data_IF_379080131535
#
_entry.id   IF_379080131535
#
_cell.length_a   1.000
_cell.length_b   1.000
_cell.length_c   1.000
_cell.angle_alpha   90.00
_cell.angle_beta   90.00
_cell.angle_gamma   90.00
#
_symmetry.space_group_name_H-M   'P 1'
#
loop_
_entity.id
_entity.type
_entity.pdbx_description
1 polymer ?
#
# COMPACT_ATOMS: atom_id res chain seq x y z
N UNK A 1 -22.34 -14.25 -18.83
CA UNK A 1 -22.27 -14.12 -18.90
C UNK A 1 -21.58 -13.59 -18.75
N UNK A 2 -21.37 -13.69 -18.70
CA UNK A 2 -21.40 -13.22 -18.11
C UNK A 2 -20.75 -13.22 -17.67
N UNK A 3 -20.37 -13.02 -17.35
CA UNK A 3 -20.05 -12.82 -17.00
C UNK A 3 -18.95 -12.81 -16.89
N UNK A 4 -19.49 -12.67 -16.76
CA UNK A 4 -19.13 -12.60 -16.26
C UNK A 4 -18.22 -13.24 -15.80
N UNK A 5 -18.72 -13.21 -15.61
CA UNK A 5 -18.15 -13.52 -15.49
C UNK A 5 -17.39 -13.68 -15.07
N UNK A 6 -17.83 -13.92 -15.17
CA UNK A 6 -17.35 -14.55 -14.29
C UNK A 6 -16.26 -13.77 -14.31
N UNK A 7 -16.57 -14.56 -14.16
CA UNK A 7 -16.18 -14.88 -13.70
C UNK A 7 -15.88 -15.59 -13.24
N UNK A 8 -16.03 -15.53 -13.16
CA UNK A 8 -15.57 -15.86 -12.80
C UNK A 8 -15.33 -16.61 -12.37
N UNK A 9 -15.46 -16.49 -12.40
CA UNK A 9 -14.94 -16.81 -11.89
C UNK A 9 -14.06 -17.43 -11.72
N UNK A 10 -14.54 -17.69 -11.76
CA UNK A 10 -13.58 -17.95 -11.44
C UNK A 10 -13.09 -18.17 -10.81
N UNK A 11 -12.63 -18.14 -10.91
CA UNK A 11 -12.51 -18.95 -10.12
C UNK A 11 -11.95 -19.58 -9.49
N UNK A 12 -11.76 -19.81 -9.82
CA UNK A 12 -11.72 -20.06 -8.58
C UNK A 12 -10.27 -20.76 -8.00
N UNK A 13 -10.98 -20.86 -7.91
CA UNK A 13 -10.58 -20.81 -7.09
C UNK A 13 -9.92 -20.93 -6.93
N UNK A 14 -9.77 -21.36 -7.42
CA UNK A 14 -8.61 -21.69 -7.01
C UNK A 14 -7.96 -20.82 -7.11
N UNK A 15 -8.35 -20.42 -7.60
CA UNK A 15 -8.10 -20.33 -7.04
C UNK A 15 -7.70 -19.44 -5.88
N UNK A 16 -7.87 -19.92 -5.11
CA UNK A 16 -7.80 -19.94 -3.96
C UNK A 16 -6.77 -18.96 -3.37
N UNK A 17 -5.95 -18.86 -4.20
CA UNK A 17 -4.68 -17.75 -3.85
C UNK A 17 -5.49 -16.18 -4.05
N UNK A 18 -6.09 -16.14 -5.37
CA UNK A 18 -5.72 -14.89 -5.59
C UNK A 18 -7.45 -14.08 -4.70
N UNK A 19 -7.87 -15.00 -3.92
CA UNK A 19 -8.52 -14.80 -2.92
C UNK A 19 -7.89 -14.24 -1.49
N UNK A 20 -7.06 -14.48 -1.57
CA UNK A 20 -6.05 -13.89 0.04
C UNK A 20 -5.27 -12.48 -0.01
N UNK A 21 -5.31 -11.99 -1.05
CA UNK A 21 -5.24 -10.45 -0.80
C UNK A 21 -5.74 -10.00 0.72
N UNK A 22 -5.42 -8.78 0.75
CA UNK A 22 -4.74 -8.52 1.93
C UNK A 22 -6.64 -7.26 1.92
N UNK A 23 -7.21 -6.69 2.31
CA UNK A 23 -7.58 -5.67 2.06
C UNK A 23 -7.33 -4.16 2.85
N UNK A 24 -7.96 -3.37 1.63
CA UNK A 24 -7.22 -2.02 1.84
C UNK A 24 -7.96 -1.25 1.89
N UNK A 25 -7.35 0.31 2.55
CA UNK A 25 -8.43 1.44 2.11
C UNK A 25 -7.51 2.76 2.10
N UNK A 26 -7.59 3.53 2.18
CA UNK A 26 -6.40 4.69 2.15
C UNK A 26 -7.13 6.14 2.27
N UNK A 27 -6.32 6.96 3.07
CA UNK A 27 -6.94 8.34 4.13
C UNK A 27 -7.25 9.19 2.91
N UNK A 28 -7.79 10.23 3.04
CA UNK A 28 -8.03 11.23 1.82
C UNK A 28 -6.48 11.95 1.61
N UNK A 29 -5.71 12.17 2.68
CA UNK A 29 -4.59 12.80 2.50
C UNK A 29 -4.06 11.64 1.18
N UNK A 30 -3.73 10.59 1.47
CA UNK A 30 -2.95 9.76 0.63
C UNK A 30 -3.57 9.79 -0.71
N UNK A 31 -4.86 10.07 -1.27
CA UNK A 31 -5.29 10.15 -2.86
C UNK A 31 -4.71 11.76 -3.04
N UNK A 32 -4.81 12.54 -2.41
CA UNK A 32 -3.94 13.92 -2.49
C UNK A 32 -2.77 14.03 -2.89
N UNK A 33 -2.39 13.41 -2.04
CA UNK A 33 -0.51 12.71 -2.27
C UNK A 33 -0.61 12.09 -3.84
N UNK A 34 -1.36 11.09 -4.28
CA UNK A 34 -1.71 10.13 -5.18
C UNK A 34 -1.51 10.83 -6.60
N UNK A 35 -2.60 12.14 -6.58
CA UNK A 35 -2.89 12.76 -7.55
C UNK A 35 -2.12 13.69 -7.96
N UNK A 36 -1.55 14.36 -7.03
CA UNK A 36 -0.06 15.41 -7.08
C UNK A 36 1.02 14.96 -7.27
N UNK A 37 1.40 13.66 -7.04
CA UNK A 37 2.84 12.78 -7.23
C UNK A 37 2.48 12.65 -9.08
N UNK A 38 1.17 12.14 -9.40
CA UNK A 38 1.42 11.17 -10.38
C UNK A 38 1.19 12.38 -11.79
N UNK A 39 1.42 13.37 -11.53
CA UNK A 39 1.35 14.66 -12.44
C UNK A 39 2.61 14.98 -12.71
N UNK A 40 3.55 14.61 -12.32
CA UNK A 40 4.85 14.57 -12.41
C UNK A 40 5.43 13.59 -12.35
N UNK A 41 6.72 13.65 -13.72
CA UNK A 41 7.73 12.43 -13.97
C UNK A 41 8.41 12.30 -12.97
N UNK A 42 8.95 12.96 -11.32
CA UNK A 42 9.89 13.11 -10.89
C UNK A 42 9.70 11.54 -9.80
N UNK A 43 8.68 11.18 -9.90
CA UNK A 43 8.59 10.25 -8.89
C UNK A 43 8.01 8.65 -9.47
N UNK A 44 8.32 7.36 -8.95
CA UNK A 44 8.54 6.57 -9.77
C UNK A 44 7.22 5.72 -9.29
N UNK A 45 5.64 6.17 -9.74
CA UNK A 45 4.46 5.71 -9.02
C UNK A 45 4.37 4.39 -9.73
N UNK A 46 5.59 3.70 -10.20
CA UNK A 46 5.78 1.99 -11.15
C UNK A 46 5.90 1.30 -9.57
N UNK A 47 7.13 2.31 -8.98
CA UNK A 47 7.50 1.50 -7.97
C UNK A 47 6.65 1.87 -6.67
N UNK A 48 5.76 2.92 -6.51
CA UNK A 48 4.79 2.77 -5.46
C UNK A 48 3.53 1.75 -5.53
N UNK A 49 3.41 1.66 -6.81
CA UNK A 49 2.31 0.72 -6.86
C UNK A 49 2.64 -0.60 -6.94
N UNK A 50 4.30 -0.74 -6.79
CA UNK A 50 4.25 -2.44 -6.84
C UNK A 50 4.74 -2.93 -5.06
N UNK A 51 5.70 -1.86 -4.66
CA UNK A 51 5.27 -2.24 -2.47
C UNK A 51 4.13 -1.63 -2.58
N UNK A 52 2.91 -1.48 -2.88
CA UNK A 52 1.57 -1.54 -2.34
C UNK A 52 1.08 -2.75 -2.98
N UNK A 53 1.17 -3.03 -3.85
CA UNK A 53 0.52 -4.53 -4.23
C UNK A 53 1.62 -5.64 -3.73
N UNK A 54 2.66 -5.69 -2.88
CA UNK A 54 3.35 -6.46 -2.29
C UNK A 54 2.85 -6.47 -1.04
N UNK A 55 2.44 -5.25 -0.41
CA UNK A 55 2.23 -5.45 0.58
C UNK A 55 0.46 -5.84 0.73
N UNK A 56 -0.01 -5.97 -0.24
CA UNK A 56 -1.45 -6.55 -0.29
C UNK A 56 -1.53 -7.94 -0.40
N UNK A 57 -0.02 -8.49 -0.77
CA UNK A 57 -0.35 -9.92 -1.37
C UNK A 57 -0.12 -11.15 0.01
N UNK A 58 0.33 -10.42 1.01
CA UNK A 58 0.52 -11.38 2.12
C UNK A 58 1.29 -10.42 2.96
N UNK A 59 0.87 -11.43 4.46
CA UNK A 59 1.59 -10.57 5.75
C UNK A 59 2.53 -10.41 6.37
N UNK A 60 3.48 -11.42 5.14
CA UNK A 60 4.89 -10.98 5.33
C UNK A 60 5.77 -9.68 5.31
N UNK A 61 6.50 -9.51 6.21
CA UNK A 61 7.49 -8.18 5.94
C UNK A 61 7.81 -8.18 4.85
N UNK A 62 7.45 -6.94 4.31
CA UNK A 62 8.78 -6.55 2.77
C UNK A 62 10.10 -6.40 3.42
N UNK A 63 10.78 -7.05 1.67
CA UNK A 63 12.21 -7.64 1.60
C UNK A 63 12.81 -6.38 2.46
N UNK A 64 13.92 -6.26 2.60
CA UNK A 64 15.15 -5.45 2.73
C UNK A 64 15.19 -4.22 2.20
N UNK A 65 15.26 -4.29 0.96
CA UNK A 65 15.08 -3.37 0.09
C UNK A 65 14.40 -1.88 0.05
N UNK A 66 12.94 -2.51 0.69
CA UNK A 66 11.97 -1.08 0.52
C UNK A 66 12.95 -0.97 2.54
N UNK A 67 13.37 -0.98 2.82
CA UNK A 67 13.49 -0.26 4.27
C UNK A 67 12.49 -0.12 5.36
N UNK A 68 11.53 -1.12 5.72
CA UNK A 68 10.16 -0.70 5.79
C UNK A 68 10.61 -0.33 7.39
N UNK A 69 9.71 0.18 8.05
CA UNK A 69 10.25 0.23 9.61
C UNK A 69 8.72 1.02 10.52
N UNK A 70 8.74 0.74 11.61
CA UNK A 70 7.93 1.77 12.31
C UNK A 70 8.14 3.23 12.54
N UNK A 71 7.04 3.62 12.63
CA UNK A 71 7.61 5.50 13.26
C UNK A 71 7.22 5.50 14.59
N UNK A 72 7.36 6.44 15.25
CA UNK A 72 7.74 6.96 16.21
C UNK A 72 6.66 8.29 16.67
N UNK A 73 6.76 9.02 17.71
CA UNK A 73 6.19 9.86 18.08
C UNK A 73 4.93 9.99 17.71
N UNK A 74 4.30 11.12 16.57
CA UNK A 74 3.04 11.88 16.50
C UNK A 74 2.57 10.60 15.62
N UNK A 75 3.76 9.87 14.79
CA UNK A 75 3.34 8.62 13.62
C UNK A 75 3.09 7.33 14.65
N UNK A 76 3.09 7.06 15.75
CA UNK A 76 3.35 6.06 16.64
C UNK A 76 2.11 5.08 15.56
N UNK A 77 2.13 3.97 15.59
CA UNK A 77 1.16 3.00 15.22
C UNK A 77 1.32 3.06 13.66
N UNK A 78 2.05 3.69 12.81
CA UNK A 78 2.16 3.73 11.32
C UNK A 78 3.72 2.85 11.00
N UNK A 79 3.44 2.69 9.55
CA UNK A 79 5.24 2.36 9.37
C UNK A 79 5.69 2.76 8.12
N UNK A 80 6.72 3.08 7.80
CA UNK A 80 6.89 3.46 6.31
C UNK A 80 7.87 2.70 5.99
N UNK A 81 8.07 3.08 4.21
CA UNK A 81 8.93 2.33 3.11
C UNK A 81 9.22 3.01 2.89
N UNK A 82 10.45 2.73 2.32
CA UNK A 82 11.07 3.91 0.64
C UNK A 82 10.79 3.36 -0.41
N UNK A 83 10.23 3.65 -0.86
CA UNK A 83 9.86 3.59 -2.55
C UNK A 83 10.84 3.82 -3.42
N UNK A 84 11.83 5.01 -3.00
CA UNK A 84 13.01 5.48 -3.70
C UNK A 84 14.00 6.41 -3.28
N UNK A 85 14.58 6.68 -3.17
CA UNK A 85 15.51 7.52 -2.46
C UNK A 85 14.73 8.58 -1.35
N UNK A 86 14.35 9.54 -1.57
CA UNK A 86 13.87 10.18 -0.27
C UNK A 86 11.91 9.86 -0.67
N UNK A 87 11.90 9.10 -1.53
CA UNK A 87 9.82 9.17 -2.05
C UNK A 87 9.73 7.77 -1.29
N UNK A 88 8.88 8.32 -0.05
CA UNK A 88 8.40 7.43 1.18
C UNK A 88 6.89 7.31 0.92
N UNK A 89 6.38 5.89 1.20
CA UNK A 89 5.14 5.56 1.61
C UNK A 89 4.66 5.25 3.38
N UNK A 90 4.19 6.03 3.41
CA UNK A 90 3.17 5.86 5.36
C UNK A 90 2.49 5.17 5.16
N UNK A 91 2.22 4.08 5.77
CA UNK A 91 0.70 2.93 6.25
C UNK A 91 0.91 2.44 7.05
N UNK A 92 -0.08 1.85 7.71
CA UNK A 92 -1.36 1.12 9.09
C UNK A 92 -1.50 -0.27 8.80
N UNK A 93 -0.84 -1.09 9.80
CA UNK A 93 -1.91 -2.07 9.29
C UNK A 93 -3.00 -2.47 10.24
N UNK A 94 -4.06 -3.08 10.14
CA UNK A 94 -5.22 -2.69 10.59
C UNK A 94 -5.62 -4.25 10.64
N UNK A 95 -5.74 -4.99 11.91
CA UNK A 95 -5.57 -6.35 11.96
C UNK A 95 -6.97 -6.63 12.07
N UNK A 96 -7.96 -5.41 11.99
CA UNK A 96 -9.36 -6.01 12.55
C UNK A 96 -10.25 -5.61 10.55
N UNK A 97 -9.35 -5.51 10.11
CA UNK A 97 -9.62 -5.29 8.64
C UNK A 97 -10.01 -6.68 8.30
N UNK A 98 -11.42 -6.80 8.02
CA UNK A 98 -11.39 -8.55 7.12
C UNK A 98 -10.48 -9.29 8.30
N UNK A 99 -11.01 -10.57 7.88
CA UNK A 99 -10.22 -11.59 8.75
C UNK A 99 -8.70 -11.99 8.51
N UNK A 100 -7.96 -11.52 7.33
CA UNK A 100 -6.61 -11.68 7.14
C UNK A 100 -6.12 -10.44 7.44
N UNK A 101 -6.75 -9.25 8.00
CA UNK A 101 -6.03 -7.77 8.24
C UNK A 101 -6.17 -7.22 7.17
N UNK A 102 -5.26 -6.05 7.35
CA UNK A 102 -5.70 -4.97 5.95
C UNK A 102 -4.57 -4.05 6.01
N UNK A 103 -4.50 -2.97 4.91
CA UNK A 103 -3.61 -2.44 5.36
C UNK A 103 -4.31 -0.64 4.86
N UNK A 104 -3.63 0.39 5.28
CA UNK A 104 -4.56 1.76 4.72
C UNK A 104 -3.15 2.25 4.83
N UNK A 105 -3.07 2.58 3.37
CA UNK A 105 -2.43 3.89 2.68
C UNK A 105 -2.34 5.16 3.09
N UNK A 106 -1.97 5.84 4.01
CA UNK A 106 -1.46 6.95 4.72
C UNK A 106 -1.56 8.28 3.93
N UNK A 107 -0.09 8.45 3.68
CA UNK A 107 0.53 9.60 3.05
C UNK A 107 1.68 8.67 1.71
N UNK A 108 1.94 9.81 0.93
CA UNK A 108 3.04 9.25 0.28
C UNK A 108 4.05 10.45 -0.61
N UNK A 109 5.18 10.72 -0.38
CA UNK A 109 6.26 11.99 -0.91
C UNK A 109 7.10 12.09 -0.38
N UNK A 110 7.66 13.08 -0.36
CA UNK A 110 9.55 13.28 0.48
C UNK A 110 9.13 13.13 1.72
N UNK A 111 9.87 13.20 2.24
CA UNK A 111 10.64 13.57 3.96
C UNK A 111 10.12 14.51 4.26
N UNK A 112 10.06 15.85 3.51
CA UNK A 112 9.70 17.38 3.54
C UNK A 112 8.49 17.31 3.51
N UNK A 113 7.48 17.32 2.93
CA UNK A 113 6.50 16.64 2.76
C UNK A 113 6.12 16.23 3.42
N UNK A 114 6.48 15.13 4.14
CA UNK A 114 5.47 14.22 4.95
C UNK A 114 5.72 14.77 6.50
N UNK A 115 6.93 15.18 6.92
CA UNK A 115 7.37 16.04 8.05
C UNK A 115 7.59 17.15 8.34
N UNK A 116 7.24 17.74 7.52
CA UNK A 116 7.79 19.19 7.55
C UNK A 116 8.87 19.66 7.91
N UNK A 117 10.16 19.05 7.41
CA UNK A 117 11.41 19.04 7.36
C UNK A 117 12.49 20.13 6.25
#
# INVERSE_FOLDING_TARGET
MPNRCSSNSTRPVADKRATLLRQFGYAKAFLKDWNRLARTSRYDMRRLKQVMLALLANDEPLGPEWKDHPLKGGWAGHRECHVGGDFLLIYKLDGNVGEGGGVVFVRAGTHSELFNE
#
